data_IF_758075854400
#
_entry.id   IF_758075854400
#
_cell.length_a   1.000
_cell.length_b   1.000
_cell.length_c   1.000
_cell.angle_alpha   90.00
_cell.angle_beta   90.00
_cell.angle_gamma   90.00
#
_symmetry.space_group_name_H-M   'P 1'
#
loop_
_entity.id
_entity.type
_entity.pdbx_description
1 polymer ?
#
# COMPACT_ATOMS: atom_id res chain seq x y z
N UNK A 1 8.35 -19.16 -9.28
CA UNK A 1 7.37 -19.32 -10.16
C UNK A 1 7.41 -18.27 -11.22
N UNK A 2 7.86 -18.06 -12.12
CA UNK A 2 8.04 -17.07 -13.41
C UNK A 2 6.42 -16.83 -14.16
N UNK A 3 6.46 -15.79 -14.63
CA UNK A 3 5.27 -15.30 -15.97
C UNK A 3 5.77 -15.61 -16.67
N UNK A 4 5.02 -16.24 -17.82
CA UNK A 4 5.07 -16.31 -18.83
C UNK A 4 4.94 -14.79 -19.31
N UNK A 5 5.43 -14.35 -21.07
CA UNK A 5 5.92 -13.65 -21.38
C UNK A 5 4.70 -12.55 -21.83
N UNK A 6 3.50 -12.78 -22.11
CA UNK A 6 2.45 -12.07 -22.05
C UNK A 6 2.15 -11.10 -20.41
N UNK A 7 2.10 -12.68 -19.15
CA UNK A 7 1.68 -12.08 -18.36
C UNK A 7 2.69 -10.89 -17.79
N UNK A 8 4.44 -11.03 -18.12
CA UNK A 8 5.33 -10.09 -17.44
C UNK A 8 5.54 -8.96 -18.84
N UNK A 9 4.92 -8.85 -19.62
CA UNK A 9 4.24 -7.67 -20.24
C UNK A 9 3.34 -7.00 -19.42
N UNK A 10 2.11 -7.74 -19.34
CA UNK A 10 1.32 -7.00 -18.48
C UNK A 10 1.46 -6.19 -17.16
N UNK A 11 2.39 -7.29 -16.15
CA UNK A 11 2.92 -6.72 -15.36
C UNK A 11 3.86 -5.00 -15.37
N UNK A 12 4.60 -5.26 -16.63
CA UNK A 12 5.74 -4.40 -16.55
C UNK A 12 4.76 -2.86 -17.27
N UNK A 13 3.09 -3.24 -17.69
CA UNK A 13 2.91 -2.24 -18.20
C UNK A 13 2.62 -1.18 -17.38
N UNK A 14 2.33 -1.72 -16.16
CA UNK A 14 1.45 -1.74 -14.48
C UNK A 14 2.81 -0.37 -14.24
N UNK A 15 3.56 -0.67 -13.87
CA UNK A 15 4.81 -0.28 -13.23
C UNK A 15 5.53 0.52 -14.35
N UNK A 16 6.18 1.84 -13.32
CA UNK A 16 6.13 3.15 -14.20
C UNK A 16 8.11 2.95 -14.04
N UNK A 17 8.82 2.67 -14.97
CA UNK A 17 10.62 2.09 -15.01
C UNK A 17 10.95 1.47 -14.54
N UNK A 18 11.88 0.81 -13.85
CA UNK A 18 12.59 -0.52 -13.37
C UNK A 18 13.58 -0.25 -12.50
N UNK A 19 13.50 -1.19 -11.35
CA UNK A 19 13.93 -1.08 -9.89
C UNK A 19 15.31 -2.13 -10.75
N UNK A 20 16.70 -1.44 -10.18
CA UNK A 20 18.01 -1.86 -10.36
C UNK A 20 18.51 -2.41 -9.03
N UNK A 21 19.58 -3.14 -9.15
CA UNK A 21 20.83 -3.65 -7.91
C UNK A 21 20.79 -2.56 -6.83
N UNK A 22 20.61 -2.65 -5.64
CA UNK A 22 21.34 -1.44 -5.26
C UNK A 22 20.07 -0.51 -4.65
N UNK A 23 19.02 -0.34 -5.46
CA UNK A 23 17.86 0.65 -5.11
C UNK A 23 17.66 0.64 -3.65
N UNK A 24 17.08 1.69 -3.40
CA UNK A 24 16.54 1.80 -2.09
C UNK A 24 14.45 2.12 -2.00
N UNK A 25 14.02 1.46 -1.60
CA UNK A 25 12.29 1.14 -1.90
C UNK A 25 11.97 2.44 -0.78
N UNK A 26 11.28 3.53 -0.98
CA UNK A 26 10.80 4.31 -0.24
C UNK A 26 8.78 4.36 -0.27
N UNK A 27 8.57 4.20 0.57
CA UNK A 27 7.03 4.07 0.75
C UNK A 27 5.90 5.48 1.17
N UNK A 28 5.38 6.10 0.24
CA UNK A 28 5.11 7.60 0.32
C UNK A 28 3.99 7.77 1.02
N UNK A 29 3.08 7.16 1.02
CA UNK A 29 1.95 7.10 2.50
C UNK A 29 1.78 6.05 3.45
N UNK A 30 1.50 5.58 4.32
CA UNK A 30 0.63 4.60 5.12
C UNK A 30 0.13 3.89 4.44
N UNK A 31 0.22 2.25 4.73
CA UNK A 31 -0.09 0.93 4.27
C UNK A 31 -1.77 1.09 4.54
N UNK A 32 -2.50 0.14 3.63
CA UNK A 32 -3.57 0.01 4.03
C UNK A 32 -5.15 0.82 4.44
N UNK A 33 -4.52 2.21 3.81
CA UNK A 33 -5.65 3.55 3.92
C UNK A 33 -6.94 3.10 2.97
N UNK A 34 -6.70 2.84 2.15
CA UNK A 34 -8.22 2.72 1.57
C UNK A 34 -9.40 1.37 2.07
N UNK A 35 -8.43 0.53 2.31
CA UNK A 35 -9.15 -0.82 2.87
C UNK A 35 -9.62 -0.73 3.95
N UNK A 36 -9.03 0.07 5.13
CA UNK A 36 -9.04 0.62 6.52
C UNK A 36 -10.28 1.46 6.21
N UNK A 37 -10.35 2.40 5.49
CA UNK A 37 -11.85 3.31 5.49
C UNK A 37 -12.96 3.21 4.81
N UNK A 38 -13.00 1.87 3.67
CA UNK A 38 -13.75 1.20 3.41
C UNK A 38 -14.47 0.17 4.56
N UNK A 39 -14.00 -0.43 5.14
CA UNK A 39 -14.16 -1.58 6.41
C UNK A 39 -14.99 -0.55 7.36
N UNK A 40 -14.25 0.70 7.68
CA UNK A 40 -14.33 1.22 8.77
C UNK A 40 -15.76 1.91 8.43
N UNK A 41 -16.34 2.29 6.78
CA UNK A 41 -17.68 2.89 6.80
C UNK A 41 -18.44 1.65 6.77
N UNK A 42 -18.45 0.20 6.36
CA UNK A 42 -19.62 -0.52 6.41
C UNK A 42 -19.79 -1.63 7.20
N UNK A 43 -18.85 -1.25 8.27
CA UNK A 43 -18.67 -1.72 9.77
C UNK A 43 -18.29 -0.82 10.89
N UNK A 44 -19.31 -0.01 11.22
CA UNK A 44 -19.18 1.04 11.74
C UNK A 44 -20.30 0.65 13.55
N UNK A 45 -20.43 0.10 13.11
CA UNK A 45 -21.73 -0.78 14.16
C UNK A 45 -20.85 -1.87 15.15
N UNK A 46 -19.84 -2.48 14.17
CA UNK A 46 -19.02 -3.37 15.21
C UNK A 46 -17.71 -2.32 15.64
N UNK A 47 -17.50 -1.51 15.15
CA UNK A 47 -16.08 -1.17 15.39
C UNK A 47 -16.70 0.17 16.57
N UNK A 48 -18.07 0.50 17.05
CA UNK A 48 -18.92 0.79 17.92
C UNK A 48 -18.79 0.68 19.14
N UNK A 49 -18.66 -1.06 18.96
CA UNK A 49 -18.51 -1.78 20.36
C UNK A 49 -17.46 -1.49 20.99
N UNK A 50 -16.44 -0.46 20.50
CA UNK A 50 -14.77 -0.69 21.18
C UNK A 50 -14.00 0.62 20.97
N UNK A 51 -14.90 1.09 20.19
CA UNK A 51 -14.15 2.68 19.77
C UNK A 51 -15.40 3.80 20.04
N UNK A 52 -14.81 5.17 20.04
CA UNK A 52 -15.69 6.06 19.96
C UNK A 52 -15.80 6.81 18.54
N UNK A 53 -16.81 7.22 18.40
CA UNK A 53 -17.34 7.64 17.34
C UNK A 53 -16.40 8.91 16.62
N UNK A 54 -15.36 9.25 17.18
CA UNK A 54 -14.71 10.24 16.75
C UNK A 54 -13.27 9.53 15.99
N UNK A 55 -12.98 8.47 17.06
CA UNK A 55 -11.68 7.52 16.54
C UNK A 55 -12.76 6.91 14.91
N UNK A 56 -13.75 6.19 15.26
CA UNK A 56 -14.41 6.34 13.90
C UNK A 56 -14.31 6.52 13.05
N UNK A 57 -14.73 7.99 13.20
CA UNK A 57 -14.56 9.24 11.58
C UNK A 57 -13.37 9.35 11.39
N UNK A 58 -12.50 9.05 12.03
CA UNK A 58 -10.74 9.26 11.46
C UNK A 58 -10.40 7.98 10.51
N UNK A 59 -11.09 6.79 11.39
CA UNK A 59 -11.01 5.58 10.11
C UNK A 59 -11.65 5.82 8.82
N UNK A 60 -12.73 6.12 8.81
CA UNK A 60 -13.20 6.48 7.82
C UNK A 60 -13.18 7.26 6.76
N UNK A 61 -12.39 8.51 7.40
CA UNK A 61 -11.48 9.59 6.50
C UNK A 61 -10.18 8.96 6.34
N UNK A 62 -9.69 8.05 6.70
CA UNK A 62 -8.40 7.96 6.54
C UNK A 62 -7.83 7.86 5.15
N UNK A 63 -8.25 7.43 3.94
CA UNK A 63 -7.76 7.37 2.73
C UNK A 63 -7.85 8.25 2.24
N UNK A 64 -9.29 9.50 2.39
CA UNK A 64 -9.00 11.36 2.37
C UNK A 64 -7.61 12.42 2.88
N UNK A 65 -7.63 12.09 3.97
CA UNK A 65 -6.80 12.21 4.61
C UNK A 65 -5.02 12.23 4.38
N UNK A 66 -4.95 10.95 4.14
CA UNK A 66 -3.49 10.55 4.37
C UNK A 66 -2.69 9.85 3.07
N UNK A 67 -4.16 9.74 2.13
CA UNK A 67 -3.97 9.30 0.77
C UNK A 67 -2.54 10.07 -0.02
N UNK A 68 -2.16 9.52 -0.77
CA UNK A 68 -0.89 10.07 -1.71
C UNK A 68 -1.84 10.08 -3.29
N UNK A 69 -1.97 11.54 -2.91
CA UNK A 69 -2.33 12.05 -4.35
C UNK A 69 -1.26 12.63 -5.58
N UNK A 70 -1.58 13.04 -6.78
CA UNK A 70 -0.63 13.22 -7.88
C UNK A 70 0.70 13.75 -7.73
N UNK A 71 0.85 14.45 -6.81
CA UNK A 71 2.10 14.83 -6.14
C UNK A 71 3.43 14.04 -6.16
N UNK A 72 2.55 12.86 -5.63
CA UNK A 72 3.94 12.22 -5.38
C UNK A 72 4.44 11.63 -6.75
N UNK A 73 4.01 11.41 -7.77
CA UNK A 73 4.80 11.32 -9.20
C UNK A 73 5.65 12.16 -9.83
N UNK A 74 5.03 13.35 -9.38
CA UNK A 74 5.82 14.55 -9.57
C UNK A 74 7.23 14.46 -8.58
N UNK A 75 7.71 14.63 -7.37
CA UNK A 75 8.05 14.50 -6.50
C UNK A 75 9.22 13.46 -6.61
N UNK A 76 8.98 12.22 -7.26
CA UNK A 76 9.74 11.04 -7.45
C UNK A 76 10.36 10.96 -9.18
N UNK A 77 9.46 11.86 -9.62
CA UNK A 77 10.09 12.48 -11.13
C UNK A 77 11.48 13.27 -11.09
N UNK A 78 11.08 14.20 -10.03
CA UNK A 78 12.10 14.97 -9.49
C UNK A 78 13.03 14.55 -8.56
N UNK A 79 13.17 14.00 -8.12
CA UNK A 79 13.98 12.90 -7.47
C UNK A 79 14.70 11.94 -8.04
N UNK A 80 14.18 11.56 -9.39
CA UNK A 80 14.69 10.51 -10.48
C UNK A 80 14.67 9.52 -9.66
N UNK A 81 13.74 9.32 -9.93
CA UNK A 81 13.43 7.52 -8.93
C UNK A 81 13.00 6.65 -10.17
N UNK A 82 13.85 5.79 -9.84
CA UNK A 82 14.41 4.46 -11.17
C UNK A 82 12.93 3.42 -11.58
N UNK A 83 11.94 3.62 -10.40
CA UNK A 83 10.78 3.05 -10.87
C UNK A 83 9.78 3.74 -9.42
N UNK A 84 8.54 3.57 -9.98
CA UNK A 84 7.12 4.02 -9.27
C UNK A 84 6.08 3.17 -9.43
N UNK A 85 5.42 2.32 -8.58
CA UNK A 85 4.33 1.89 -8.51
C UNK A 85 3.18 2.36 -7.74
N UNK A 86 2.19 2.58 -7.99
CA UNK A 86 0.79 2.44 -7.33
C UNK A 86 0.27 1.39 -6.18
N UNK A 87 0.47 1.38 -5.22
CA UNK A 87 -0.26 0.23 -4.66
C UNK A 87 -1.54 0.06 -4.73
N UNK A 88 -1.75 -0.77 -4.85
CA UNK A 88 -3.65 -1.16 -5.32
C UNK A 88 -4.20 -2.34 -4.43
N UNK A 89 -5.07 -3.15 -5.09
CA UNK A 89 -5.38 -4.53 -4.22
C UNK A 89 -4.60 -5.47 -4.20
N UNK A 90 -4.02 -6.00 -3.43
CA UNK A 90 -3.37 -6.81 -2.34
C UNK A 90 -2.19 -6.14 -1.95
N UNK A 91 -2.31 -5.03 -1.65
CA UNK A 91 -1.40 -3.81 -0.80
C UNK A 91 -0.14 -4.41 -0.94
N UNK A 92 0.47 -3.83 0.33
CA UNK A 92 2.03 -3.60 0.26
C UNK A 92 2.64 -4.62 -0.37
N UNK A 93 2.36 -6.10 -0.02
CA UNK A 93 3.10 -7.20 -0.51
C UNK A 93 3.25 -7.24 -1.90
N UNK A 94 1.35 -7.76 -2.50
CA UNK A 94 1.30 -7.31 -3.48
C UNK A 94 1.93 -6.56 -4.27
N UNK A 95 1.82 -5.32 -4.26
CA UNK A 95 3.42 -3.84 -4.63
C UNK A 95 4.78 -4.74 -4.43
N UNK A 96 5.15 -5.03 -3.53
CA UNK A 96 6.54 -5.74 -3.73
C UNK A 96 7.34 -6.27 -4.91
N UNK A 97 6.13 -7.51 -3.99
CA UNK A 97 6.51 -8.71 -5.24
C UNK A 97 5.94 -8.20 -6.88
N UNK A 98 5.29 -7.53 -7.22
CA UNK A 98 5.02 -7.06 -8.76
C UNK A 98 6.33 -6.37 -9.01
N UNK A 99 6.67 -4.97 -8.07
CA UNK A 99 7.86 -4.60 -8.86
C UNK A 99 8.52 -5.26 -8.79
N UNK A 100 9.47 -6.36 -7.87
CA UNK A 100 10.51 -6.95 -7.73
C UNK A 100 10.10 -8.06 -9.02
N UNK A 101 9.54 -8.73 -9.66
CA UNK A 101 9.17 -9.81 -10.25
C UNK A 101 8.97 -8.71 -11.88
N UNK A 102 8.57 -7.75 -11.82
CA UNK A 102 8.74 -6.51 -13.25
C UNK A 102 10.27 -6.18 -13.41
N UNK A 103 11.05 -5.92 -12.49
CA UNK A 103 12.42 -5.68 -12.61
C UNK A 103 13.35 -6.73 -12.79
N UNK A 104 13.03 -8.20 -12.80
CA UNK A 104 13.81 -9.33 -12.51
C UNK A 104 14.93 -9.18 -11.35
N UNK A 105 14.47 -8.44 -10.01
CA UNK A 105 15.43 -8.38 -9.11
C UNK A 105 14.40 -9.09 -7.44
N UNK A 106 15.50 -9.74 -6.84
CA UNK A 106 15.35 -9.65 -5.31
C UNK A 106 15.00 -8.70 -3.97
N UNK A 107 14.10 -8.53 -3.57
CA UNK A 107 13.61 -7.21 -2.25
C UNK A 107 14.58 -8.11 -1.26
N UNK A 108 14.71 -7.09 0.08
CA UNK A 108 14.77 -6.95 1.13
C UNK A 108 13.76 -5.91 1.92
N UNK A 109 13.22 -6.08 2.43
CA UNK A 109 11.97 -5.23 3.20
C UNK A 109 11.95 -5.43 4.79
N UNK A 110 12.25 -4.18 5.21
CA UNK A 110 12.23 -4.26 7.01
C UNK A 110 10.72 -3.65 7.39
N UNK A 111 9.79 -4.68 7.85
CA UNK A 111 8.54 -4.36 7.83
C UNK A 111 8.27 -3.19 9.10
N UNK A 112 9.32 -3.24 10.08
CA UNK A 112 9.39 -1.67 11.09
C UNK A 112 9.56 -0.88 10.33
N UNK A 113 9.80 -0.54 9.26
CA UNK A 113 10.42 0.98 8.91
C UNK A 113 8.87 1.37 7.76
N UNK A 114 7.78 0.31 7.36
CA UNK A 114 7.06 0.55 6.60
C UNK A 114 6.09 1.00 7.83
N UNK A 115 5.29 2.69 6.87
CA UNK A 115 4.34 3.11 7.80
C UNK A 115 3.06 2.93 8.04
N UNK A 116 2.73 2.80 8.77
CA UNK A 116 1.23 2.20 9.19
C UNK A 116 0.76 3.31 10.24
N UNK A 117 -0.32 3.51 10.13
CA UNK A 117 -1.40 3.97 10.77
C UNK A 117 -1.86 3.44 12.20
N UNK A 118 -2.28 3.79 13.25
CA UNK A 118 -2.90 3.00 14.40
C UNK A 118 -4.09 3.02 14.12
N UNK A 119 -4.97 3.70 13.18
CA UNK A 119 -6.28 3.52 12.83
C UNK A 119 -6.67 2.48 12.39
N UNK A 120 -5.36 1.81 11.18
CA UNK A 120 -5.58 0.80 10.56
C UNK A 120 -4.76 -0.53 11.19
N UNK A 121 -4.20 -0.52 12.01
CA UNK A 121 -3.61 -1.39 13.27
C UNK A 121 -4.91 -2.14 13.33
N UNK A 122 -5.75 -1.26 14.59
CA UNK A 122 -6.92 -1.48 15.55
C UNK A 122 -7.96 -1.85 14.83
N UNK A 123 -8.26 -2.04 13.36
CA UNK A 123 -9.56 -2.31 12.21
C UNK A 123 -8.28 -3.43 12.25
N UNK A 124 -7.32 -4.06 11.62
CA UNK A 124 -7.15 -5.39 11.59
C UNK A 124 -7.37 -6.07 12.33
N UNK A 125 -7.03 -5.57 13.51
CA UNK A 125 -7.02 -6.38 15.10
C UNK A 125 -8.09 -7.28 15.18
N UNK A 126 -9.58 -5.92 14.70
CA UNK A 126 -10.92 -6.61 15.24
C UNK A 126 -10.98 -7.48 13.73
N UNK A 127 -10.87 -7.33 12.70
CA UNK A 127 -11.21 -8.53 11.98
C UNK A 127 -10.56 -9.54 11.76
N UNK A 128 -9.35 -9.38 12.28
CA UNK A 128 -7.81 -10.37 12.00
C UNK A 128 -8.00 -10.04 10.44
N UNK A 129 -7.51 -9.11 10.26
CA UNK A 129 -6.84 -9.09 8.74
C UNK A 129 -4.99 -8.60 8.73
N UNK A 130 -4.39 -8.78 7.65
CA UNK A 130 -3.06 -8.38 7.58
C UNK A 130 -3.40 -6.94 6.33
N UNK A 131 -2.76 -5.73 7.48
CA UNK A 131 -2.75 -4.77 6.60
C UNK A 131 -1.48 -4.97 5.60
N UNK A 132 -0.59 -5.40 5.85
CA UNK A 132 0.06 -5.40 4.39
C UNK A 132 -0.47 -6.21 3.51
N UNK A 133 -1.50 -6.73 3.47
CA UNK A 133 -1.97 -7.67 2.17
C UNK A 133 -3.39 -6.34 2.08
N UNK A 134 -3.92 -5.80 2.88
CA UNK A 134 -4.91 -4.84 3.00
C UNK A 134 -5.05 -3.91 1.95
N UNK A 135 -5.94 -3.62 0.96
CA UNK A 135 -5.66 -2.34 0.25
C UNK A 135 -5.38 -1.43 0.32
N UNK A 136 -4.34 -1.11 -0.32
CA UNK A 136 -3.48 0.31 -0.39
C UNK A 136 -4.52 1.75 -0.79
#
# INVERSE_FOLDING_TARGET
>A
MRLGQAAMEALRAEITGCLKPGDELVVACPVALKGTSVIAKNKKDKLAERFSAGFIQNCVSLWDAYGAGSIVWKIAQEADASALYAMGEGGFLSALWKMAEASEVGLEADFRKVPIRQETIEVCEIFDLNPYKLQA
#
